data_IF_777373901512
#
_entry.id   IF_777373901512
#
_cell.length_a   1.000
_cell.length_b   1.000
_cell.length_c   1.000
_cell.angle_alpha   90.00
_cell.angle_beta   90.00
_cell.angle_gamma   90.00
#
_symmetry.space_group_name_H-M   'P 1'
#
loop_
_entity.id
_entity.type
_entity.pdbx_description
1 polymer ?
#
# COMPACT_ATOMS: atom_id res chain seq x y z
N UNK A 1 49.25 26.66 51.82
CA UNK A 1 48.68 26.06 52.23
C UNK A 1 48.12 24.96 51.96
N UNK A 2 48.25 23.39 52.06
CA UNK A 2 47.46 22.11 51.81
C UNK A 2 46.05 21.92 52.25
N UNK A 3 45.12 21.26 51.89
CA UNK A 3 44.38 20.08 52.15
C UNK A 3 43.65 19.51 50.72
N UNK A 4 44.45 18.63 50.47
CA UNK A 4 43.66 17.69 49.76
C UNK A 4 42.97 16.58 50.67
N UNK A 5 41.56 15.90 49.90
CA UNK A 5 41.07 15.30 50.82
C UNK A 5 40.28 14.17 49.59
N UNK A 6 40.43 13.16 49.42
CA UNK A 6 40.35 12.68 48.32
C UNK A 6 38.97 11.56 48.91
N UNK A 7 38.13 11.29 48.63
CA UNK A 7 37.35 10.22 48.20
C UNK A 7 36.40 9.97 47.24
N UNK A 8 36.60 8.32 46.90
CA UNK A 8 35.73 7.65 45.45
C UNK A 8 34.53 7.62 45.49
N UNK A 9 34.14 7.87 44.19
CA UNK A 9 33.16 7.00 43.73
C UNK A 9 31.50 6.87 44.08
N UNK A 10 30.72 7.40 43.38
CA UNK A 10 29.13 6.31 42.80
C UNK A 10 28.83 6.55 41.99
N UNK A 11 28.40 4.86 41.37
CA UNK A 11 28.04 5.06 39.62
C UNK A 11 26.99 5.31 39.53
N UNK A 12 26.43 6.04 38.87
CA UNK A 12 25.38 6.17 38.04
C UNK A 12 24.85 6.97 36.80
N UNK A 13 24.19 6.43 35.66
CA UNK A 13 24.59 7.09 34.69
C UNK A 13 23.44 8.31 33.87
N UNK A 14 23.68 9.21 33.16
CA UNK A 14 23.21 10.30 32.87
C UNK A 14 21.46 9.82 31.99
N UNK A 15 20.68 11.08 32.85
CA UNK A 15 19.39 10.74 32.07
C UNK A 15 18.91 12.07 31.95
N UNK A 16 19.62 12.90 30.98
CA UNK A 16 18.66 14.45 30.59
C UNK A 16 17.75 14.22 30.27
N UNK A 17 16.38 14.94 31.12
CA UNK A 17 15.33 14.88 30.93
C UNK A 17 14.68 16.32 30.57
N UNK A 18 14.74 16.73 29.31
CA UNK A 18 14.10 18.48 29.09
C UNK A 18 12.62 17.93 28.18
N UNK A 19 11.72 18.50 28.91
CA UNK A 19 10.41 18.63 28.67
C UNK A 19 9.26 19.41 27.68
N UNK A 20 8.36 18.68 27.03
CA UNK A 20 7.31 19.59 26.56
C UNK A 20 5.93 19.16 27.03
N UNK A 21 5.15 19.75 27.73
CA UNK A 21 4.03 19.88 28.18
C UNK A 21 3.02 20.03 27.30
N UNK A 22 2.16 18.88 27.38
CA UNK A 22 1.05 18.83 26.33
C UNK A 22 -0.51 19.85 26.97
N UNK A 23 -0.49 20.77 25.90
CA UNK A 23 -1.69 21.59 25.95
C UNK A 23 -2.60 20.79 24.62
N UNK A 24 -3.95 21.19 25.06
CA UNK A 24 -4.73 20.00 23.93
C UNK A 24 -5.39 20.68 23.30
N UNK A 25 -5.43 20.64 22.16
CA UNK A 25 -7.20 20.93 21.21
C UNK A 25 -7.47 19.84 20.04
N UNK A 26 -8.41 18.52 21.09
CA UNK A 26 -9.37 18.10 20.08
C UNK A 26 -9.15 17.75 18.50
N UNK A 27 -8.94 16.46 17.90
CA UNK A 27 -9.54 16.39 16.60
C UNK A 27 -9.74 14.55 16.92
N UNK A 28 -10.48 14.33 16.38
CA UNK A 28 -10.74 12.66 16.21
C UNK A 28 -9.54 11.59 16.43
N UNK A 29 -9.53 11.23 17.87
CA UNK A 29 -8.72 9.99 17.85
C UNK A 29 -8.98 8.41 16.96
N UNK A 30 -8.12 8.75 15.61
CA UNK A 30 -7.65 7.40 15.46
C UNK A 30 -6.92 6.78 16.03
N UNK A 31 -7.43 5.68 16.36
CA UNK A 31 -6.33 4.89 17.06
C UNK A 31 -4.67 4.66 16.76
N UNK A 32 -3.74 4.78 17.19
CA UNK A 32 -2.57 4.42 16.71
C UNK A 32 -2.36 3.54 16.40
N UNK A 33 -2.54 2.46 17.37
CA UNK A 33 -2.48 1.37 17.95
C UNK A 33 -3.62 0.20 16.30
N UNK A 34 -4.70 0.99 16.00
CA UNK A 34 -5.24 0.07 15.30
C UNK A 34 -4.56 0.78 13.29
N UNK A 35 -3.73 1.98 13.55
CA UNK A 35 -3.01 2.46 12.47
C UNK A 35 -1.74 1.58 12.52
N UNK A 36 -1.31 1.23 13.27
CA UNK A 36 0.24 0.63 13.46
C UNK A 36 -0.23 -0.83 12.56
N UNK A 37 -1.73 -1.86 13.34
CA UNK A 37 -1.92 -2.79 13.54
C UNK A 37 -2.42 -3.32 11.98
N UNK A 38 -3.00 -2.05 11.45
CA UNK A 38 -3.32 -2.47 9.91
C UNK A 38 -1.92 -1.75 9.05
N UNK A 39 -1.10 -1.24 9.26
CA UNK A 39 0.30 -1.31 8.95
C UNK A 39 1.05 -2.40 8.84
N UNK A 40 0.96 -3.19 9.87
CA UNK A 40 1.81 -4.35 9.99
C UNK A 40 1.05 -5.52 9.15
N UNK A 41 -0.42 -5.44 9.46
CA UNK A 41 -0.93 -6.56 8.28
C UNK A 41 -0.66 -6.23 6.82
N UNK A 42 -0.57 -4.73 6.49
CA UNK A 42 -0.30 -4.63 5.25
C UNK A 42 1.10 -4.70 4.76
N UNK A 43 2.00 -5.21 5.96
CA UNK A 43 3.58 -5.29 5.35
C UNK A 43 3.61 -6.84 5.50
N UNK A 44 3.01 -7.56 6.30
CA UNK A 44 2.83 -8.63 6.28
C UNK A 44 2.02 -9.22 4.79
N UNK A 45 1.24 -8.67 4.25
CA UNK A 45 0.47 -8.87 3.07
C UNK A 45 1.74 -8.97 1.77
N UNK A 46 2.73 -8.05 1.55
CA UNK A 46 3.53 -7.94 0.85
C UNK A 46 4.15 -9.03 0.66
N UNK A 47 4.28 -10.38 1.81
CA UNK A 47 4.73 -12.07 1.35
C UNK A 47 3.73 -12.03 0.07
N UNK A 48 2.47 -12.13 0.16
CA UNK A 48 1.46 -13.11 0.08
C UNK A 48 1.60 -13.07 -1.77
N UNK A 49 1.45 -14.51 -2.02
CA UNK A 49 1.36 -14.55 -3.50
C UNK A 49 0.30 -14.05 -3.86
N UNK A 50 -0.38 -13.23 -4.39
CA UNK A 50 -1.64 -12.75 -5.31
C UNK A 50 -2.19 -13.95 -6.27
N UNK A 51 -3.45 -14.30 -6.13
CA UNK A 51 -3.77 -15.31 -7.18
C UNK A 51 -5.23 -14.41 -7.82
N UNK A 52 -5.35 -15.08 -8.81
CA UNK A 52 -6.70 -14.52 -9.86
C UNK A 52 -7.78 -15.64 -9.40
N UNK A 53 -7.19 -16.41 -8.73
CA UNK A 53 -7.97 -18.14 -8.03
C UNK A 53 -8.17 -17.96 -6.90
N UNK A 54 -7.83 -16.75 -5.59
CA UNK A 54 -7.90 -16.84 -4.54
C UNK A 54 -8.98 -16.38 -3.85
N UNK A 55 -10.00 -16.95 -3.11
CA UNK A 55 -11.27 -16.12 -2.90
C UNK A 55 -10.71 -15.19 -1.48
N UNK A 56 -9.90 -15.36 -0.78
CA UNK A 56 -9.22 -14.45 0.07
C UNK A 56 -8.53 -13.62 -0.16
N UNK A 57 -8.25 -12.95 -1.59
CA UNK A 57 -7.09 -11.60 -2.06
C UNK A 57 -8.61 -10.67 -2.31
N UNK A 58 -7.76 -9.62 -1.52
CA UNK A 58 -8.27 -8.16 -1.82
C UNK A 58 -8.61 -7.78 -3.18
N UNK A 59 -7.60 -7.82 -4.04
CA UNK A 59 -8.14 -7.84 -5.52
C UNK A 59 -9.18 -8.56 -6.00
N UNK A 60 -9.61 -9.97 -5.56
CA UNK A 60 -10.60 -10.61 -6.06
C UNK A 60 -12.20 -10.45 -5.05
N UNK A 61 -12.42 -9.65 -4.34
CA UNK A 61 -13.00 -8.57 -3.83
C UNK A 61 -14.28 -8.74 -4.69
N UNK A 62 -15.01 -9.48 -4.03
CA UNK A 62 -16.72 -9.94 -4.82
C UNK A 62 -17.12 -8.05 -5.25
N UNK A 63 -17.19 -7.77 -6.59
CA UNK A 63 -18.00 -6.76 -6.92
C UNK A 63 -19.19 -7.20 -8.26
N UNK A 64 -20.31 -6.76 -7.75
CA UNK A 64 -22.05 -6.98 -8.07
C UNK A 64 -21.41 -6.93 -9.24
N UNK A 65 -22.22 -8.28 -10.27
CA UNK A 65 -21.89 -8.59 -11.45
C UNK A 65 -22.81 -7.43 -11.99
N UNK A 66 -23.67 -6.63 -11.80
CA UNK A 66 -24.45 -5.48 -12.36
C UNK A 66 -23.04 -4.32 -12.64
N UNK A 67 -22.21 -4.33 -11.97
CA UNK A 67 -21.63 -3.06 -12.20
C UNK A 67 -21.03 -2.55 -12.86
N UNK A 68 -21.36 -1.68 -13.24
CA UNK A 68 -20.52 -0.87 -14.58
C UNK A 68 -19.10 -0.40 -14.40
N UNK A 69 -18.08 -0.62 -14.76
CA UNK A 69 -16.96 -0.24 -15.20
C UNK A 69 -16.47 0.62 -16.05
N UNK A 70 -16.23 2.14 -16.20
CA UNK A 70 -15.59 2.66 -16.80
C UNK A 70 -13.87 2.67 -17.17
N UNK A 71 -14.05 1.60 -18.23
CA UNK A 71 -12.39 0.73 -18.72
C UNK A 71 -11.97 1.59 -18.95
N UNK A 72 -12.53 2.86 -19.78
CA UNK A 72 -11.12 3.94 -20.63
C UNK A 72 -11.01 4.74 -19.32
N UNK A 73 -11.45 5.14 -18.55
CA UNK A 73 -11.15 6.07 -17.53
C UNK A 73 -10.50 5.36 -16.51
N UNK A 74 -10.86 4.28 -16.08
CA UNK A 74 -10.23 2.95 -15.15
C UNK A 74 -8.87 2.89 -15.72
N UNK A 75 -8.44 2.53 -17.34
CA UNK A 75 -7.31 2.52 -17.78
C UNK A 75 -6.19 3.85 -17.60
N UNK A 76 -6.77 4.90 -17.90
CA UNK A 76 -6.26 6.29 -17.72
C UNK A 76 -5.70 6.21 -16.07
N UNK A 77 -6.87 6.16 -15.20
CA UNK A 77 -6.11 5.60 -13.48
C UNK A 77 -5.10 5.11 -13.34
N UNK A 78 -5.25 3.85 -14.07
CA UNK A 78 -4.09 3.06 -13.55
C UNK A 78 -2.66 4.05 -14.68
N UNK A 79 -3.09 3.88 -15.61
CA UNK A 79 -2.00 4.77 -16.73
C UNK A 79 -0.93 6.05 -15.55
N UNK A 80 -1.95 6.89 -14.50
CA UNK A 80 -1.42 7.83 -14.39
C UNK A 80 -1.11 7.64 -12.82
N UNK A 81 -1.34 6.49 -12.08
CA UNK A 81 -1.42 6.00 -10.61
C UNK A 81 0.40 5.22 -10.96
N UNK A 82 0.51 4.33 -12.05
CA UNK A 82 1.59 4.05 -12.57
C UNK A 82 3.05 4.99 -12.62
N UNK A 83 2.78 6.27 -13.38
CA UNK A 83 3.23 7.37 -13.58
C UNK A 83 3.62 8.17 -12.12
N UNK A 84 2.89 8.45 -11.42
CA UNK A 84 3.34 8.74 -10.33
C UNK A 84 4.38 8.27 -9.01
N UNK A 85 3.67 6.59 -9.03
CA UNK A 85 4.19 6.45 -8.35
C UNK A 85 6.00 6.45 -8.57
N UNK A 86 6.18 5.63 -10.33
CA UNK A 86 7.30 5.24 -10.92
C UNK A 86 7.11 3.63 -10.46
N UNK A 87 6.12 2.97 -10.72
CA UNK A 87 5.40 1.68 -10.84
C UNK A 87 6.10 1.26 -12.27
N UNK A 88 6.94 0.10 -12.18
CA UNK A 88 7.02 -0.59 -13.22
C UNK A 88 5.71 -1.24 -14.12
N UNK A 89 5.14 -1.33 -15.22
CA UNK A 89 4.01 -1.79 -15.78
C UNK A 89 4.49 -3.50 -15.78
N UNK A 90 5.73 -3.83 -15.95
CA UNK A 90 5.76 -5.40 -15.74
C UNK A 90 5.22 -5.34 -14.55
N UNK A 91 5.96 -4.86 -12.97
CA UNK A 91 5.64 -5.77 -11.53
C UNK A 91 4.16 -5.33 -11.56
N UNK A 92 3.70 -4.31 -12.14
CA UNK A 92 1.84 -4.61 -12.18
C UNK A 92 1.00 -5.53 -12.71
N UNK A 93 1.64 -5.89 -14.17
CA UNK A 93 1.20 -7.01 -15.22
C UNK A 93 1.11 -8.46 -14.28
N UNK A 94 2.24 -8.38 -13.46
CA UNK A 94 2.49 -9.72 -12.97
C UNK A 94 1.67 -9.57 -11.94
N UNK A 95 1.78 -9.21 -10.61
CA UNK A 95 1.22 -8.97 -9.50
C UNK A 95 -0.43 -8.75 -9.48
N UNK A 96 -0.59 -7.85 -10.82
CA UNK A 96 -2.04 -8.05 -10.32
C UNK A 96 -2.82 -8.25 -11.10
N UNK A 97 -2.42 -8.86 -11.80
CA UNK A 97 -3.24 -9.64 -13.30
C UNK A 97 -2.57 -10.79 -13.59
N UNK A 98 -1.57 -11.38 -13.39
CA UNK A 98 -0.78 -12.26 -13.64
C UNK A 98 -0.74 -12.31 -15.06
N UNK A 99 0.09 -11.69 -15.90
CA UNK A 99 -0.04 -11.05 -17.35
C UNK A 99 1.21 -10.24 -17.51
N UNK A 100 1.27 -10.81 -18.83
CA UNK A 100 2.80 -9.90 -19.44
C UNK A 100 2.63 -8.23 -19.69
N UNK A 101 3.68 -7.60 -19.47
CA UNK A 101 3.74 -6.44 -20.03
C UNK A 101 3.26 -5.99 -21.11
N UNK A 102 3.52 -6.93 -22.25
CA UNK A 102 2.54 -6.24 -23.36
C UNK A 102 1.21 -6.77 -23.29
N UNK A 103 0.94 -7.27 -22.44
CA UNK A 103 -0.66 -7.72 -22.04
C UNK A 103 -1.68 -5.96 -21.76
N UNK A 104 -0.68 -6.04 -20.62
CA UNK A 104 -1.17 -4.40 -20.06
C UNK A 104 -1.05 -3.42 -21.05
N UNK A 105 0.15 -3.30 -21.69
CA UNK A 105 0.44 -1.98 -22.23
C UNK A 105 -0.79 -2.15 -23.49
N UNK A 106 -1.06 -3.02 -24.15
CA UNK A 106 -2.03 -3.08 -25.10
C UNK A 106 -3.52 -2.77 -24.09
N UNK A 107 -3.90 -3.19 -23.64
CA UNK A 107 -4.56 -3.22 -22.33
C UNK A 107 -4.82 -1.71 -22.55
N UNK A 108 -4.25 -0.91 -21.71
CA UNK A 108 -3.86 0.55 -21.55
C UNK A 108 -4.21 1.47 -22.78
N UNK A 109 -3.53 0.86 -23.49
CA UNK A 109 -3.43 1.73 -25.10
C UNK A 109 -5.20 1.48 -25.68
N UNK A 110 -5.79 0.45 -25.69
CA UNK A 110 -7.15 0.24 -26.93
C UNK A 110 -8.30 -0.37 -25.62
N UNK A 111 -8.03 0.08 -24.24
CA UNK A 111 -9.13 -0.73 -23.39
C UNK A 111 -10.67 -0.91 -24.20
N UNK A 112 -11.00 -2.24 -24.26
CA UNK A 112 -12.77 -2.74 -24.92
C UNK A 112 -13.24 -2.03 -23.94
N UNK A 113 -14.50 -1.76 -24.03
CA UNK A 113 -15.54 -0.71 -23.60
C UNK A 113 -16.21 -2.21 -22.50
N UNK A 114 -16.77 -1.72 -21.41
CA UNK A 114 -17.09 -2.58 -20.27
C UNK A 114 -18.06 -3.49 -21.06
N UNK A 115 -19.38 -2.71 -21.99
CA UNK A 115 -20.39 -3.61 -22.42
C UNK A 115 -20.18 -4.52 -23.54
N UNK A 116 -18.93 -4.55 -24.05
CA UNK A 116 -18.85 -5.28 -25.24
C UNK A 116 -17.62 -6.14 -24.83
N UNK A 117 -16.98 -6.69 -23.24
CA UNK A 117 -16.60 -7.59 -22.91
C UNK A 117 -17.23 -8.70 -22.99
N UNK A 118 -16.89 -9.68 -23.72
CA UNK A 118 -17.01 -11.38 -23.56
C UNK A 118 -16.29 -12.02 -22.57
N UNK A 119 -15.19 -11.40 -22.13
CA UNK A 119 -13.97 -12.16 -21.55
C UNK A 119 -13.39 -10.97 -20.63
N UNK A 120 -12.45 -11.60 -19.85
CA UNK A 120 -11.39 -10.12 -19.30
C UNK A 120 -12.12 -9.04 -18.27
N UNK A 121 -13.42 -10.01 -17.80
CA UNK A 121 -13.94 -8.70 -16.58
C UNK A 121 -13.11 -8.69 -15.51
N UNK A 122 -12.98 -9.98 -15.12
CA UNK A 122 -11.95 -9.88 -13.99
C UNK A 122 -10.63 -9.23 -13.70
N UNK A 123 -10.33 -9.14 -14.86
CA UNK A 123 -8.57 -8.29 -15.46
C UNK A 123 -8.96 -7.00 -14.66
N UNK A 124 -10.64 -6.08 -15.31
CA UNK A 124 -10.54 -4.86 -14.80
C UNK A 124 -10.94 -4.63 -13.40
N UNK A 125 -11.92 -5.71 -13.00
CA UNK A 125 -12.04 -5.40 -11.51
C UNK A 125 -10.89 -5.78 -10.79
N UNK A 126 -10.00 -6.71 -10.93
CA UNK A 126 -8.89 -6.46 -10.38
C UNK A 126 -7.59 -5.03 -10.30
N UNK A 127 -7.68 -4.55 -11.39
CA UNK A 127 -7.72 -3.07 -11.63
C UNK A 127 -8.35 -2.06 -10.49
N UNK A 128 -9.60 -2.33 -10.69
CA UNK A 128 -11.16 -1.60 -9.92
C UNK A 128 -10.49 -1.91 -8.78
N UNK A 129 -10.10 -2.85 -7.76
CA UNK A 129 -10.53 -2.84 -6.72
C UNK A 129 -8.88 -2.33 -6.44
N UNK A 130 -7.84 -2.71 -6.97
CA UNK A 130 -6.49 -2.18 -6.78
C UNK A 130 -6.49 -0.78 -6.50
N UNK A 131 -6.89 0.50 -7.50
CA UNK A 131 -6.96 1.85 -7.36
C UNK A 131 -7.87 1.97 -6.39
N UNK A 132 -8.63 1.46 -5.79
CA UNK A 132 -9.63 1.86 -4.15
C UNK A 132 -8.56 1.23 -3.27
N UNK A 133 -7.79 0.81 -3.50
CA UNK A 133 -6.63 -0.16 -1.88
C UNK A 133 -6.18 1.45 -1.58
N UNK A 134 -5.86 1.49 -0.06
CA UNK A 134 -4.66 2.43 0.31
C UNK A 134 -3.27 2.40 0.03
N UNK A 135 -3.07 3.44 -0.77
CA UNK A 135 -1.78 3.66 -0.82
C UNK A 135 -0.30 2.51 -0.30
N UNK A 136 -0.17 2.74 0.67
CA UNK A 136 0.53 1.75 1.72
C UNK A 136 0.39 0.41 0.97
N UNK A 137 -0.68 -0.45 0.88
CA UNK A 137 -1.60 -1.74 0.65
C UNK A 137 -0.99 -1.45 -0.97
N UNK A 138 -1.08 -0.85 -1.89
CA UNK A 138 -0.78 -0.79 -3.17
C UNK A 138 0.31 -1.23 -3.78
N UNK A 139 1.24 -0.21 -2.92
CA UNK A 139 2.92 -0.44 -2.81
C UNK A 139 3.43 -1.81 -2.20
N UNK A 140 2.29 -2.05 -1.35
CA UNK A 140 2.68 -3.57 -0.44
C UNK A 140 2.98 -4.82 -1.48
N UNK A 141 1.53 -4.64 -1.96
CA UNK A 141 1.36 -5.76 -3.00
C UNK A 141 2.14 -5.90 -4.04
N UNK A 142 2.75 -4.76 -4.84
CA UNK A 142 3.84 -4.91 -5.67
C UNK A 142 5.25 -5.08 -5.11
N UNK A 143 5.56 -5.05 -3.43
CA UNK A 143 6.80 -5.19 -3.18
C UNK A 143 7.51 -4.32 -2.99
N UNK A 144 7.08 -2.96 -3.53
CA UNK A 144 7.26 -1.47 -3.92
C UNK A 144 7.56 -0.42 -2.46
N UNK A 145 7.40 -1.38 -1.72
CA UNK A 145 7.77 -0.96 -0.06
C UNK A 145 9.14 -0.39 -0.11
N UNK A 146 9.50 0.70 -0.37
CA UNK A 146 10.79 1.33 -0.22
C UNK A 146 11.55 1.01 1.12
N UNK A 147 12.43 -0.23 1.74
CA UNK A 147 12.96 -0.21 2.86
C UNK A 147 14.31 1.50 2.77
N UNK A 148 13.30 1.89 3.58
CA UNK A 148 14.09 3.16 4.20
C UNK A 148 14.58 2.64 5.56
#
# INVERSE_FOLDING_TARGET
MMYVRTFSFGTGPAGLLSPLHLDSHRRHGGNPEFARHVYIKYTLAGRRVYSTKDSNDPLNAEIDDDIYIDTKELCKRIAYELKQHSIPQAIFAERILCRSQGTLSDLLRNPKPWNKLKSGRETFRRMFNWVQQPLAMRLGILDMCKQG
#
